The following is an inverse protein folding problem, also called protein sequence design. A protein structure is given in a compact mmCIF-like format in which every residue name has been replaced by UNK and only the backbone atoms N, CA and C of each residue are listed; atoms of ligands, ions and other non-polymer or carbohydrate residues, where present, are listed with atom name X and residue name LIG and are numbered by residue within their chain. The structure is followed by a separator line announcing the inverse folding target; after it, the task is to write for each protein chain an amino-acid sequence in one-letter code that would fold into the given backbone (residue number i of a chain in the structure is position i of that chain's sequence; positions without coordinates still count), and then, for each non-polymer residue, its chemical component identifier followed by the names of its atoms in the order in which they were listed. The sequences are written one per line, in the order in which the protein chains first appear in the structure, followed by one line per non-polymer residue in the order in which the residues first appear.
data_IF_279166444371
#
_entry.id   IF_279166444371
#
_cell.length_a   1.000
_cell.length_b   1.000
_cell.length_c   1.000
_cell.angle_alpha   90.00
_cell.angle_beta   90.00
_cell.angle_gamma   90.00
#
_symmetry.space_group_name_H-M   'P 1'
#
loop_
_entity.id
_entity.type
_entity.pdbx_description
1 polymer ?
#
# COMPACT_ATOMS: atom_id res chain seq x y z
N UNK A 1 0.34 11.98 -0.04
CA UNK A 1 -0.80 12.54 -1.50
C UNK A 1 -1.57 11.70 -1.57
N UNK A 2 -1.71 10.26 -1.46
CA UNK A 2 -3.00 9.44 -1.89
C UNK A 2 -3.77 9.51 -1.01
N UNK A 3 -3.73 9.58 0.37
CA UNK A 3 -4.34 9.44 1.72
C UNK A 3 -5.55 10.57 1.95
N UNK A 4 -4.88 11.88 1.25
CA UNK A 4 -5.49 13.06 1.25
C UNK A 4 -6.47 12.82 0.09
N UNK A 5 -6.31 12.04 -0.75
CA UNK A 5 -7.18 12.35 -1.92
C UNK A 5 -8.13 11.27 -1.57
N UNK A 6 -8.83 10.90 -0.64
CA UNK A 6 -10.14 9.57 -0.68
C UNK A 6 -9.76 8.25 -1.30
N UNK A 7 -8.16 8.61 -1.40
CA UNK A 7 -8.50 7.18 -2.01
C UNK A 7 -7.33 5.90 -0.80
N UNK A 8 -8.46 5.33 -0.35
CA UNK A 8 -7.93 4.34 0.79
C UNK A 8 -7.03 2.84 0.43
N UNK A 9 -7.75 2.60 -0.43
CA UNK A 9 -7.42 1.38 -1.19
C UNK A 9 -5.68 1.67 -1.87
N UNK A 10 -5.82 3.04 -2.53
CA UNK A 10 -4.44 2.76 -3.37
C UNK A 10 -3.24 3.49 -2.51
N UNK A 11 -3.82 3.99 -1.36
CA UNK A 11 -2.71 4.40 -0.55
C UNK A 11 -2.27 3.01 -0.01
N UNK A 12 -3.17 2.14 0.74
CA UNK A 12 -2.42 0.49 1.32
C UNK A 12 -1.99 -0.10 0.53
N UNK A 13 -2.12 -0.12 -0.92
CA UNK A 13 -1.34 -0.69 -1.90
C UNK A 13 0.03 -0.25 -1.90
N UNK A 14 -0.10 1.11 -2.52
CA UNK A 14 1.49 1.66 -2.38
C UNK A 14 2.02 1.90 -1.15
N UNK A 15 1.51 1.44 -0.25
CA UNK A 15 2.27 1.10 1.26
C UNK A 15 3.07 -0.34 0.97
N UNK A 16 2.56 -1.03 1.01
CA UNK A 16 2.78 -2.94 0.49
C UNK A 16 4.08 -2.59 -0.21
N UNK A 17 3.39 -1.62 -1.58
CA UNK A 17 4.64 -1.96 -2.77
C UNK A 17 5.96 -1.24 -2.60
N UNK A 18 5.47 -0.25 -1.78
CA UNK A 18 7.45 0.92 -0.88
C UNK A 18 8.01 -0.08 0.03
N UNK A 19 7.37 -0.89 0.42
CA UNK A 19 7.65 -1.64 1.95
C UNK A 19 8.64 -2.71 0.93
N UNK A 20 8.02 -3.69 -0.29
CA UNK A 20 8.96 -4.19 -1.15
C UNK A 20 10.27 -3.55 -1.43
N UNK A 21 9.41 -2.46 -2.39
CA UNK A 21 11.07 -1.59 -3.06
C UNK A 21 11.82 -1.49 -2.54
N UNK A 22 11.79 -0.60 -1.14
CA UNK A 22 12.69 -0.45 0.06
C UNK A 22 13.37 -1.77 0.79
N UNK A 23 13.13 -3.09 0.67
CA UNK A 23 13.64 -4.32 1.05
C UNK A 23 14.54 -4.68 -0.41
N UNK A 24 13.90 -5.00 -1.61
CA UNK A 24 14.83 -4.73 -2.59
C UNK A 24 16.19 -4.45 -2.98
N UNK A 25 16.12 -2.85 -2.31
CA UNK A 25 17.59 -1.98 -2.59
C UNK A 25 18.19 -1.95 -1.10
N UNK A 26 17.71 -2.54 -0.22
CA UNK A 26 18.32 -2.93 0.73
C UNK A 26 18.30 -1.25 1.96
N UNK A 27 17.41 -0.71 1.51
CA UNK A 27 16.94 0.35 2.06
C UNK A 27 15.71 0.11 3.13
N UNK A 28 16.14 -0.64 4.54
CA UNK A 28 15.31 -0.85 5.15
C UNK A 28 14.46 0.27 5.89
N UNK A 29 12.97 0.95 6.17
CA UNK A 29 12.55 1.92 6.75
C UNK A 29 12.97 2.09 8.40
N UNK A 30 13.37 2.83 8.90
CA UNK A 30 13.76 2.95 10.25
C UNK A 30 12.80 2.64 11.08
N UNK A 31 12.70 2.51 12.76
CA UNK A 31 11.25 2.38 13.73
C UNK A 31 10.88 3.30 13.70
N UNK A 32 11.15 4.89 13.54
CA UNK A 32 10.41 5.60 13.57
C UNK A 32 9.38 6.06 12.96
N UNK A 33 10.24 5.82 11.49
CA UNK A 33 9.61 6.06 10.06
C UNK A 33 8.19 4.56 9.63
N UNK A 34 8.22 3.92 10.14
CA UNK A 34 7.49 2.78 10.49
C UNK A 34 6.43 3.51 11.65
N UNK A 35 6.87 3.65 12.47
CA UNK A 35 5.76 3.92 13.68
C UNK A 35 4.77 5.53 12.81
N UNK A 36 5.46 6.16 12.41
CA UNK A 36 5.07 7.37 11.67
C UNK A 36 3.85 6.93 10.75
N UNK A 37 4.98 6.22 9.33
CA UNK A 37 3.28 5.59 8.50
C UNK A 37 2.15 5.09 9.15
N UNK A 38 2.75 4.13 10.30
CA UNK A 38 1.32 2.94 10.91
C UNK A 38 -0.19 4.31 11.55
N UNK A 39 1.08 5.31 12.00
CA UNK A 39 -0.35 6.47 12.52
C UNK A 39 -0.53 7.18 11.50
N UNK A 40 -0.40 7.66 10.08
CA UNK A 40 -0.73 8.45 9.56
C UNK A 40 -1.36 7.36 8.56
N UNK A 41 -1.45 5.83 8.39
CA UNK A 41 -2.68 4.93 8.13
C UNK A 41 -3.78 4.71 8.99
N UNK A 42 -3.73 4.59 10.03
CA UNK A 42 -5.11 4.89 11.06
C UNK A 42 -6.44 5.27 10.55
N UNK A 43 -6.27 6.28 10.20
CA UNK A 43 -7.68 7.14 9.45
C UNK A 43 -7.91 5.84 8.28
N UNK A 44 -7.07 5.95 7.37
CA UNK A 44 -7.52 4.82 6.41
C UNK A 44 -7.82 3.48 6.60
N UNK A 45 -6.92 2.71 7.86
CA UNK A 45 -7.60 1.27 8.20
C UNK A 45 -8.90 1.47 9.03
N UNK A 46 -9.29 2.71 9.60
CA UNK A 46 -10.57 2.75 10.52
C UNK A 46 -11.29 2.75 9.53
N UNK A 47 -11.56 3.59 8.38
CA UNK A 47 -12.61 3.46 7.40
C UNK A 47 -12.77 2.30 6.09
N UNK A 48 -11.85 1.39 6.80
CA UNK A 48 -12.13 0.00 5.82
C UNK A 48 -12.21 -0.91 6.93
N UNK A 49 -12.68 -2.06 6.64
CA UNK A 49 -12.32 -3.31 7.55
C UNK A 49 -10.71 -3.86 8.17
N UNK A 50 -10.08 -4.00 9.07
CA UNK A 50 -9.05 -4.91 9.36
C UNK A 50 -8.17 -5.56 8.24
N UNK A 51 -8.98 -6.79 8.26
CA UNK A 51 -8.84 -7.68 7.37
C UNK A 51 -8.56 -7.21 6.01
N UNK A 52 -9.70 -6.30 4.98
CA UNK A 52 -9.13 -5.89 4.06
C UNK A 52 -7.56 -4.85 4.00
N UNK A 53 -7.95 -4.36 4.79
CA UNK A 53 -6.52 -3.03 4.85
C UNK A 53 -5.49 -4.42 5.28
N UNK A 54 -5.15 -5.27 5.66
CA UNK A 54 -4.33 -5.90 5.68
C UNK A 54 -4.17 -6.99 4.24
N UNK A 55 -5.05 -7.04 3.54
CA UNK A 55 -5.04 -7.76 2.32
C UNK A 55 -4.50 -6.72 1.52
N UNK A 56 -5.30 -5.34 1.22
CA UNK A 56 -4.64 -4.13 0.16
C UNK A 56 -3.01 -4.33 0.54
N UNK A 57 -2.32 -4.39 1.56
CA UNK A 57 -0.65 -4.29 1.98
C UNK A 57 0.06 -5.38 1.64
N UNK A 58 -1.01 -6.11 1.93
CA UNK A 58 0.05 -8.23 1.29
C UNK A 58 -0.23 -7.60 -0.58
N UNK A 59 -1.20 -7.28 -0.87
CA UNK A 59 -1.81 -7.27 -2.56
C UNK A 59 -0.17 -6.21 -2.94
N UNK A 60 -0.12 -4.95 -2.62
CA UNK A 60 0.62 -4.17 -2.32
C UNK A 60 2.23 -4.63 -2.90
N UNK A 61 2.64 -5.68 -1.28
CA UNK A 61 3.31 -6.17 -1.28
C UNK A 61 4.14 -7.09 -2.11
N UNK A 62 2.67 -7.77 -2.93
CA UNK A 62 3.25 -8.94 -3.66
C UNK A 62 3.62 -8.29 -5.09
N UNK A 63 3.02 -7.45 -5.25
CA UNK A 63 3.01 -6.33 -7.07
C UNK A 63 5.04 -6.62 -7.12
N UNK A 64 5.10 -6.81 -8.35
CA UNK A 64 6.24 -6.61 -9.43
C UNK A 64 6.72 -5.45 -9.10
N UNK A 65 8.16 -4.95 -9.18
CA UNK A 65 8.90 -3.26 -9.28
C UNK A 65 8.08 -2.91 -10.34
N UNK A 66 8.29 -3.41 -11.71
CA UNK A 66 7.72 -2.64 -12.78
C UNK A 66 6.41 -2.39 -12.85
N UNK A 67 5.93 -3.30 -12.21
CA UNK A 67 4.36 -2.60 -11.90
C UNK A 67 3.76 -1.88 -10.84
N UNK A 68 4.63 -1.69 -9.51
CA UNK A 68 4.70 -0.53 -8.85
C UNK A 68 4.86 0.89 -9.67
N UNK A 69 5.90 0.78 -10.62
CA UNK A 69 6.52 1.50 -11.23
C UNK A 69 5.14 1.75 -12.17
N UNK A 70 5.16 1.23 -12.79
CA UNK A 70 3.61 1.66 -14.07
C UNK A 70 2.32 2.22 -13.06
N UNK A 71 2.60 1.69 -11.88
CA UNK A 71 1.22 2.37 -11.19
C UNK A 71 1.44 3.21 -10.54
N UNK A 72 2.71 3.89 -10.18
CA UNK A 72 2.99 5.58 -9.71
C UNK A 72 3.07 6.28 -10.74
N UNK A 73 3.49 5.68 -12.05
CA UNK A 73 2.89 6.60 -13.26
C UNK A 73 1.77 7.08 -13.74
N UNK A 74 0.72 6.30 -13.46
CA UNK A 74 -0.20 6.42 -14.05
C UNK A 74 -0.72 5.53 -15.03
N UNK A 75 0.51 4.59 -15.54
CA UNK A 75 0.40 4.02 -16.87
C UNK A 75 -1.10 2.65 -16.69
N UNK A 76 -0.90 2.24 -14.90
CA UNK A 76 -1.86 1.17 -14.82
C UNK A 76 -2.32 1.49 -13.69
N UNK A 77 -3.75 1.55 -13.09
CA UNK A 77 -4.35 1.49 -12.13
C UNK A 77 -3.81 0.66 -11.49
N UNK A 78 -4.20 0.62 -9.98
CA UNK A 78 -3.89 0.54 -8.79
C UNK A 78 -4.81 -1.55 -8.25
N UNK A 79 -4.54 -2.60 -8.11
CA UNK A 79 -5.61 -3.30 -7.90
C UNK A 79 -6.73 -2.57 -6.78
N UNK A 80 -8.28 -2.98 -7.07
CA UNK A 80 -9.47 -2.03 -6.14
C UNK A 80 -9.59 -3.18 -5.04
N UNK A 81 -10.01 -2.91 -3.96
CA UNK A 81 -10.57 -3.88 -3.37
C UNK A 81 -11.47 -5.02 -3.60
N UNK A 82 -12.09 -4.81 -5.04
CA UNK A 82 -12.93 -5.83 -5.49
C UNK A 82 -12.37 -6.83 -6.02
N UNK A 83 -10.86 -6.27 -6.42
CA UNK A 83 -9.99 -7.71 -6.80
C UNK A 83 -9.36 -8.35 -5.33
N UNK A 84 -9.66 -8.16 -4.25
CA UNK A 84 -9.35 -9.27 -3.22
C UNK A 84 -10.30 -10.17 -3.09
N UNK A 85 -10.47 -11.66 -4.34
CA UNK A 85 -11.33 -12.59 -3.84
C UNK A 85 -11.04 -13.13 -2.44
N UNK A 86 -11.79 -13.19 -1.99
CA UNK A 86 -12.13 -14.47 0.15
C UNK A 86 -12.63 -15.35 -1.07
N UNK A 87 -10.94 -16.21 -0.93
CA UNK A 87 -11.13 -17.33 -1.27
C UNK A 87 -11.03 -18.25 -0.01
#
# INVERSE_FOLDING_TARGET
LAAQMDQPVRALCLVGAAATARAAIGAPRSTAEAEKLDQALQPVIARLEPATADALLAQGAAMALDEIVACALGERPFPDAADLDPG
#
